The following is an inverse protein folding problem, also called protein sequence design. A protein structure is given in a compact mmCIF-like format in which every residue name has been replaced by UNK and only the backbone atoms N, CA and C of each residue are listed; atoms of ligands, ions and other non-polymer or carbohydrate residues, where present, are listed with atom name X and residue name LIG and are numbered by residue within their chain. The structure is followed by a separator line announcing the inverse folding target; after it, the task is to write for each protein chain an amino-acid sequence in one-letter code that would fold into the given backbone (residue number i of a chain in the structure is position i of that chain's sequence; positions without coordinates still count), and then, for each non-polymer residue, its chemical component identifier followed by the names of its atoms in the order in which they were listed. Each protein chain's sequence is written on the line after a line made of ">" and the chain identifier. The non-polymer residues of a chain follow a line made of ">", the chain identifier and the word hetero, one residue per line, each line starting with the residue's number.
data_IF_698628640656
#
_entry.id   IF_698628640656
#
_cell.length_a   1.000
_cell.length_b   1.000
_cell.length_c   1.000
_cell.angle_alpha   90.00
_cell.angle_beta   90.00
_cell.angle_gamma   90.00
#
_symmetry.space_group_name_H-M   'P 1'
#
loop_
_entity.id
_entity.type
_entity.pdbx_description
1 polymer ?
#
# COMPACT_ATOMS: atom_id res chain seq x y z
N UNK A 1 1.45 17.59 -12.41
CA UNK A 1 2.49 17.88 -12.30
C UNK A 1 3.70 18.03 -13.18
N UNK A 2 4.32 18.53 -14.05
CA UNK A 2 5.42 17.94 -15.03
C UNK A 2 6.40 18.41 -14.47
N UNK A 3 7.46 17.13 -14.88
CA UNK A 3 8.43 17.05 -13.96
C UNK A 3 9.45 16.93 -15.59
N UNK A 4 10.43 18.24 -15.93
CA UNK A 4 11.35 18.27 -16.70
C UNK A 4 12.78 17.97 -15.92
N UNK A 5 12.99 16.75 -16.22
CA UNK A 5 14.31 16.69 -16.35
C UNK A 5 15.24 16.26 -17.57
N UNK A 6 16.21 16.75 -17.87
CA UNK A 6 17.44 16.90 -19.12
C UNK A 6 17.20 15.83 -19.72
N UNK A 7 16.24 14.55 -19.84
CA UNK A 7 16.51 13.31 -20.48
C UNK A 7 14.92 13.82 -21.20
N UNK A 8 15.10 13.53 -22.69
CA UNK A 8 13.60 13.69 -23.27
C UNK A 8 12.73 12.52 -22.94
N UNK A 9 12.14 12.40 -21.81
CA UNK A 9 11.11 11.11 -22.18
C UNK A 9 10.08 11.93 -20.83
N UNK A 10 9.25 12.96 -21.42
CA UNK A 10 8.18 13.35 -20.46
C UNK A 10 6.96 12.02 -20.25
N UNK A 11 7.45 11.79 -19.29
CA UNK A 11 5.99 10.53 -18.74
C UNK A 11 5.66 11.00 -17.84
N UNK A 12 3.87 11.36 -18.69
CA UNK A 12 2.95 11.94 -17.32
C UNK A 12 2.54 11.34 -16.70
N UNK A 13 3.07 10.71 -15.12
CA UNK A 13 2.28 9.97 -13.85
C UNK A 13 0.85 10.84 -14.17
N UNK A 14 -0.29 10.22 -14.14
CA UNK A 14 -1.38 10.80 -13.74
C UNK A 14 -1.48 11.62 -12.04
N UNK A 15 -1.70 12.58 -12.07
CA UNK A 15 -2.70 13.26 -10.99
C UNK A 15 -3.07 12.40 -9.69
N UNK A 16 -3.85 11.23 -10.58
CA UNK A 16 -4.90 10.28 -9.65
C UNK A 16 -3.74 8.55 -9.02
N UNK A 17 -2.86 8.98 -9.81
CA UNK A 17 -1.78 7.75 -9.74
C UNK A 17 -1.04 7.96 -8.61
N UNK A 18 -0.64 9.44 -8.10
CA UNK A 18 0.07 9.77 -6.95
C UNK A 18 -1.06 9.93 -5.66
N UNK A 19 -1.58 10.48 -6.10
CA UNK A 19 -2.89 10.79 -5.19
C UNK A 19 -3.16 9.00 -4.27
N UNK A 20 -3.59 8.18 -5.36
CA UNK A 20 -3.55 6.45 -4.81
C UNK A 20 -2.23 6.39 -4.12
N UNK A 21 -0.82 6.31 -4.70
CA UNK A 21 -0.04 5.84 -4.07
C UNK A 21 0.09 6.21 -2.48
N UNK A 22 -0.19 8.20 -2.71
CA UNK A 22 -0.06 8.83 -1.58
C UNK A 22 -0.51 8.14 -0.31
N UNK A 23 -2.36 8.01 -0.86
CA UNK A 23 -3.33 7.27 -0.01
C UNK A 23 -3.14 6.28 0.73
N UNK A 24 -2.18 4.90 0.08
CA UNK A 24 -1.92 3.87 0.47
C UNK A 24 -0.33 3.83 1.43
N UNK A 25 0.44 4.89 1.01
CA UNK A 25 1.35 5.36 2.18
C UNK A 25 1.10 5.46 3.14
N UNK A 26 -0.15 6.71 2.98
CA UNK A 26 -0.49 6.93 4.23
C UNK A 26 -1.07 6.13 5.42
N UNK A 27 -1.73 5.28 4.87
CA UNK A 27 -2.53 4.04 5.14
C UNK A 27 -1.86 3.10 5.84
N UNK A 28 -0.44 2.63 5.40
CA UNK A 28 0.40 1.66 5.63
C UNK A 28 1.25 2.23 7.27
N UNK A 29 1.46 3.92 7.29
CA UNK A 29 2.29 4.43 8.15
C UNK A 29 1.22 4.67 9.25
N UNK A 30 0.03 5.55 8.86
CA UNK A 30 -0.51 5.54 10.03
C UNK A 30 -1.36 5.11 10.52
N UNK A 31 -1.92 3.95 9.80
CA UNK A 31 -3.47 2.72 9.84
C UNK A 31 -2.66 1.75 10.65
N UNK A 32 -1.79 1.40 10.01
CA UNK A 32 -0.64 -0.06 9.91
C UNK A 32 0.78 0.51 11.12
N UNK A 33 0.88 1.45 11.28
CA UNK A 33 2.36 1.76 12.13
C UNK A 33 3.49 1.28 11.31
N UNK A 34 3.40 0.88 10.20
CA UNK A 34 4.72 0.80 9.23
C UNK A 34 5.77 1.57 9.72
N UNK A 35 6.95 1.68 10.07
CA UNK A 35 8.09 2.01 10.03
C UNK A 35 7.99 3.24 8.71
N UNK A 36 8.72 3.91 8.54
CA UNK A 36 8.85 5.13 7.06
C UNK A 36 10.64 4.21 6.91
N UNK A 37 11.41 4.03 7.99
CA UNK A 37 12.50 3.20 7.53
C UNK A 37 12.38 1.77 6.66
N UNK A 38 11.35 1.35 7.07
CA UNK A 38 11.16 -0.35 6.65
C UNK A 38 10.94 0.02 5.13
N UNK A 39 10.03 1.20 5.05
CA UNK A 39 9.49 1.32 3.51
C UNK A 39 10.59 1.82 2.75
N UNK A 40 11.64 2.82 3.64
CA UNK A 40 13.08 2.97 2.53
C UNK A 40 13.65 1.94 2.15
N UNK A 41 14.04 0.94 3.14
CA UNK A 41 14.98 -0.35 3.08
C UNK A 41 14.37 -1.11 1.88
N UNK A 42 12.76 -1.27 2.14
CA UNK A 42 12.77 -2.33 1.26
C UNK A 42 12.02 -1.51 -0.75
N UNK A 43 12.06 -0.46 -0.54
CA UNK A 43 11.72 0.14 -1.62
C UNK A 43 13.13 0.98 -2.65
N UNK A 44 14.14 0.35 -1.88
CA UNK A 44 15.65 1.82 -1.80
C UNK A 44 15.21 2.99 -2.25
N UNK A 45 14.49 3.52 -1.58
CA UNK A 45 14.12 4.98 -1.39
C UNK A 45 14.84 5.54 -0.68
N UNK A 46 15.40 6.78 -0.31
CA UNK A 46 15.88 7.36 0.63
C UNK A 46 14.57 8.01 1.44
N UNK A 47 15.04 7.62 3.06
CA UNK A 47 13.88 8.09 4.01
C UNK A 47 13.67 9.18 4.10
N UNK A 48 14.39 10.52 3.29
CA UNK A 48 14.33 12.09 3.54
C UNK A 48 13.07 12.27 2.49
N UNK A 49 13.30 11.75 0.64
CA UNK A 49 12.60 11.64 -0.05
C UNK A 49 11.04 11.10 0.31
N UNK A 50 10.91 9.70 0.97
CA UNK A 50 9.75 9.45 1.28
C UNK A 50 8.97 10.07 2.24
N UNK A 51 9.42 10.81 2.74
CA UNK A 51 8.94 11.99 4.08
C UNK A 51 8.25 13.07 3.56
N UNK A 52 9.63 13.67 2.27
CA UNK A 52 9.36 14.93 1.44
C UNK A 52 7.80 14.55 1.10
N UNK A 53 8.11 12.77 0.24
CA UNK A 53 6.66 13.20 -0.60
C UNK A 53 5.52 12.92 0.18
N UNK A 54 5.35 12.13 1.16
CA UNK A 54 3.92 12.50 2.67
C UNK A 54 3.74 13.40 3.23
N UNK A 55 4.84 14.54 3.04
CA UNK A 55 4.57 15.82 3.13
C UNK A 55 4.59 17.08 2.17
N UNK A 56 4.03 16.13 0.90
CA UNK A 56 4.00 17.09 -0.58
C UNK A 56 5.16 18.23 -0.58
N UNK A 57 6.46 17.63 -0.19
CA UNK A 57 7.34 19.05 -0.34
C UNK A 57 8.03 18.61 -1.67
N UNK A 58 8.26 17.14 -1.67
CA UNK A 58 9.48 16.49 -2.78
C UNK A 58 8.32 15.73 -3.39
N UNK A 59 8.98 15.28 -4.90
CA UNK A 59 8.55 14.30 -5.64
C UNK A 59 9.23 13.00 -5.70
N UNK A 60 8.75 11.81 -5.94
CA UNK A 60 8.99 10.48 -6.41
C UNK A 60 9.45 10.69 -8.29
N UNK A 61 10.03 9.74 -8.36
CA UNK A 61 10.71 9.48 -9.45
C UNK A 61 9.78 8.43 -10.30
N UNK A 62 9.20 8.31 -11.21
CA UNK A 62 8.49 7.07 -11.96
C UNK A 62 9.09 5.79 -11.47
N UNK A 63 10.20 5.79 -11.47
CA UNK A 63 10.99 4.67 -10.58
C UNK A 63 10.85 4.15 -9.41
N UNK A 64 10.75 5.10 -9.01
CA UNK A 64 10.69 5.12 -6.96
C UNK A 64 9.17 4.36 -6.83
N UNK A 65 8.14 5.56 -7.35
CA UNK A 65 7.19 4.93 -7.40
C UNK A 65 6.35 3.76 -7.92
N UNK A 66 7.07 3.48 -8.95
CA UNK A 66 7.24 1.82 -8.99
C UNK A 66 7.55 0.50 -8.09
N UNK A 67 8.47 1.07 -8.14
CA UNK A 67 9.10 0.50 -6.67
C UNK A 67 8.40 0.45 -5.26
N UNK A 68 7.88 1.61 -4.96
CA UNK A 68 6.93 1.89 -3.89
C UNK A 68 6.07 1.00 -3.86
N UNK A 69 5.27 0.78 -5.29
CA UNK A 69 3.95 0.39 -5.48
C UNK A 69 3.80 -1.45 -5.28
N UNK A 70 4.88 -2.15 -6.45
CA UNK A 70 4.64 -3.25 -6.16
C UNK A 70 5.91 -3.77 -5.00
N UNK A 71 6.83 -3.07 -5.11
CA UNK A 71 7.65 -4.16 -3.46
C UNK A 71 6.75 -3.71 -2.48
N UNK A 72 6.70 -2.76 -1.84
CA UNK A 72 5.85 -2.09 -0.35
C UNK A 72 4.52 -2.41 -0.48
N UNK A 73 3.58 -1.24 -1.47
CA UNK A 73 1.90 -1.21 -1.13
C UNK A 73 1.12 -2.39 -1.47
N UNK A 74 0.82 -2.69 -2.61
CA UNK A 74 0.43 -3.64 -3.07
C UNK A 74 0.96 -5.06 -2.62
N UNK A 75 2.34 -5.14 -1.83
CA UNK A 75 2.62 -6.51 -1.51
C UNK A 75 1.61 -6.65 -0.11
N UNK A 76 2.09 -5.57 0.66
CA UNK A 76 1.46 -5.20 2.05
C UNK A 76 0.07 -5.01 1.97
N UNK A 77 -0.69 -4.43 1.25
CA UNK A 77 -1.98 -4.35 0.72
C UNK A 77 -2.62 -5.49 1.20
N UNK A 78 -2.00 -6.18 -0.04
CA UNK A 78 -2.91 -7.55 -0.03
C UNK A 78 -2.85 -8.43 1.43
N UNK A 79 -1.39 -8.65 1.47
CA UNK A 79 -1.16 -9.54 2.64
C UNK A 79 -2.08 -8.86 4.29
N UNK A 80 -2.41 -7.55 4.06
CA UNK A 80 -3.58 -6.93 5.21
C UNK A 80 -4.90 -7.60 4.76
N UNK A 81 -5.41 -7.61 3.74
CA UNK A 81 -6.64 -8.01 3.30
C UNK A 81 -6.84 -9.52 3.11
N UNK A 82 -5.78 -10.24 2.89
CA UNK A 82 -6.05 -11.55 2.88
C UNK A 82 -6.05 -11.80 4.66
N UNK A 83 -5.17 -11.59 5.04
CA UNK A 83 -5.18 -11.25 7.27
C UNK A 83 -7.05 -11.14 7.56
N UNK A 84 -7.32 -10.21 7.43
CA UNK A 84 -8.58 -9.37 7.71
C UNK A 84 -10.04 -10.41 6.76
N UNK A 85 -9.61 -11.04 5.66
CA UNK A 85 -11.11 -12.25 5.56
C UNK A 85 -10.57 -13.47 6.22
N UNK A 86 -9.44 -14.03 6.52
CA UNK A 86 -9.10 -15.04 7.31
C UNK A 86 -9.35 -14.81 8.81
N UNK A 87 -9.51 -13.80 9.57
CA UNK A 87 -9.90 -13.43 10.54
C UNK A 87 -11.52 -13.87 10.59
N UNK A 88 -12.43 -12.79 9.68
CA UNK A 88 -13.52 -13.34 9.02
C UNK A 88 -14.35 -14.41 8.94
N UNK A 89 -13.50 -15.14 8.58
CA UNK A 89 -13.49 -16.41 8.03
C UNK A 89 -13.95 -17.55 9.56
N UNK A 90 -12.07 -17.51 10.35
CA UNK A 90 -12.41 -17.79 11.48
C UNK A 90 -13.50 -17.58 12.61
N UNK A 91 -13.69 -16.36 12.47
CA UNK A 91 -14.63 -15.76 13.34
C UNK A 91 -16.36 -16.05 13.27
N UNK A 92 -16.56 -16.38 12.02
CA UNK A 92 -17.72 -17.23 11.23
C UNK A 92 -17.96 -18.62 11.87
N UNK A 93 -16.85 -19.41 11.67
CA UNK A 93 -16.76 -20.48 12.15
C UNK A 93 -16.85 -20.61 13.49
N UNK A 94 -16.21 -19.97 14.27
CA UNK A 94 -16.46 -20.09 16.08
C UNK A 94 -17.47 -20.36 15.92
N UNK A 95 -18.51 -18.84 15.95
CA UNK A 95 -19.70 -18.38 16.09
C UNK A 95 -20.88 -19.63 16.12
N UNK A 96 -20.44 -20.22 14.42
CA UNK A 96 -21.17 -21.23 14.11
C UNK A 96 -21.45 -22.19 14.91
N UNK A 97 -19.66 -22.76 15.24
CA UNK A 97 -19.77 -23.76 16.38
C UNK A 97 -20.98 -23.64 17.47
N UNK A 98 -20.34 -22.63 18.07
CA UNK A 98 -21.09 -22.21 19.51
C UNK A 98 -22.71 -21.84 19.22
N UNK A 99 -23.55 -21.77 18.30
CA UNK A 99 -24.92 -22.47 18.07
C UNK A 99 -25.07 -23.31 17.43
N UNK A 100 -24.46 -24.57 17.08
CA UNK A 100 -24.47 -25.22 16.44
C UNK A 100 -25.44 -25.40 14.81
N UNK A 101 -24.79 -24.54 14.33
CA UNK A 101 -25.24 -24.17 12.82
C UNK A 101 -24.57 -24.66 12.33
N UNK A 102 -24.73 -24.97 11.17
CA UNK A 102 -23.91 -25.97 9.68
C UNK A 102 -22.82 -24.54 9.36
N UNK A 103 -21.88 -24.33 9.42
CA UNK A 103 -21.08 -23.34 8.51
C UNK A 103 -21.14 -23.89 6.30
N UNK A 104 -21.98 -22.77 6.26
CA UNK A 104 -21.74 -22.58 4.32
C UNK A 104 -20.82 -21.94 4.40
N UNK A 105 -20.04 -21.92 3.76
CA UNK A 105 -18.74 -21.15 2.48
C UNK A 105 -19.75 -21.22 1.14
N UNK A 106 -20.24 -20.03 0.94
CA UNK A 106 -20.66 -19.66 -0.30
C UNK A 106 -19.31 -19.58 -1.39
N UNK A 107 -19.45 -20.70 -2.18
CA UNK A 107 -18.09 -20.66 -3.74
C UNK A 107 -18.59 -19.46 -4.66
N UNK A 108 -17.97 -18.31 -4.50
CA UNK A 108 -18.01 -17.00 -5.08
C UNK A 108 -17.62 -17.37 -7.16
#
# INVERSE_FOLDING_TARGET
>A
MIYKDGFNHTFFIDEECIETISKKLVLLVDKYKFSIDTISILSHIELKKITGFLNKKEGLTYDEINMLDNVVLSVFESAIQTSIYNYECHKKVKDAREKGEPIIFKED
#
